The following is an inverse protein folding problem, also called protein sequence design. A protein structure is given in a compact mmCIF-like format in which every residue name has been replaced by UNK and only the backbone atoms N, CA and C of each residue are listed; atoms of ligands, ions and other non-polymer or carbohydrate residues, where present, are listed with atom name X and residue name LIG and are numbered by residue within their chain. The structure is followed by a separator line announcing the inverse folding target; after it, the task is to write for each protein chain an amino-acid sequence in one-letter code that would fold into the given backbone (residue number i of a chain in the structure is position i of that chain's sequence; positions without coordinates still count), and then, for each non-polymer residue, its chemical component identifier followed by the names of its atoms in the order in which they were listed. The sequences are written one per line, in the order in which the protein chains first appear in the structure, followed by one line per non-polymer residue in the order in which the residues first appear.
data_IF_453268184392
#
_entry.id   IF_453268184392
#
_cell.length_a   1.000
_cell.length_b   1.000
_cell.length_c   1.000
_cell.angle_alpha   90.00
_cell.angle_beta   90.00
_cell.angle_gamma   90.00
#
_symmetry.space_group_name_H-M   'P 1'
#
loop_
_entity.id
_entity.type
_entity.pdbx_description
1 polymer ?
#
# COMPACT_ATOMS: atom_id res chain seq x y z
N UNK A 1 7.70 -7.03 25.49
CA UNK A 1 7.12 -6.26 24.43
C UNK A 1 7.56 -6.99 23.54
N UNK A 2 7.02 -7.48 22.59
CA UNK A 2 7.69 -8.70 21.11
C UNK A 2 7.70 -7.19 20.22
N UNK A 3 8.91 -7.55 19.54
CA UNK A 3 9.00 -6.42 18.27
C UNK A 3 9.04 -7.46 16.90
N UNK A 4 8.38 -7.18 16.36
CA UNK A 4 7.60 -8.12 14.69
C UNK A 4 8.39 -6.83 13.65
N UNK A 5 9.92 -7.30 14.16
CA UNK A 5 10.65 -7.14 12.54
C UNK A 5 11.22 -8.30 11.66
N UNK A 6 10.74 -8.72 10.55
CA UNK A 6 11.46 -9.54 9.72
C UNK A 6 12.61 -8.73 8.68
N UNK A 7 13.83 -9.58 8.74
CA UNK A 7 14.81 -8.80 8.18
C UNK A 7 15.02 -9.87 7.21
N UNK A 8 15.72 -9.27 5.40
CA UNK A 8 15.74 -10.18 4.45
C UNK A 8 17.22 -9.49 3.80
N UNK A 9 17.96 -10.74 3.58
CA UNK A 9 18.86 -10.39 2.66
C UNK A 9 18.88 -10.61 1.71
N UNK A 10 19.61 -9.75 0.73
CA UNK A 10 19.96 -9.89 -0.51
C UNK A 10 21.26 -10.27 -1.15
N UNK A 11 21.31 -10.98 -2.69
CA UNK A 11 22.62 -11.38 -3.17
C UNK A 11 23.25 -9.41 -3.42
N UNK A 12 22.65 -8.46 -3.01
CA UNK A 12 23.46 -7.14 -3.67
C UNK A 12 23.77 -6.68 -2.79
N UNK A 13 24.34 -7.69 -1.41
CA UNK A 13 25.22 -7.22 -0.19
C UNK A 13 23.66 -6.41 0.73
N UNK A 14 22.72 -6.25 0.39
CA UNK A 14 22.00 -5.62 1.13
C UNK A 14 20.90 -6.33 2.09
N UNK A 15 20.27 -5.80 3.31
CA UNK A 15 19.47 -6.33 4.20
C UNK A 15 18.15 -5.09 4.13
N UNK A 16 17.13 -5.51 3.55
CA UNK A 16 16.07 -5.23 4.49
C UNK A 16 14.91 -5.56 5.50
N UNK A 17 14.75 -4.04 6.39
CA UNK A 17 14.18 -4.51 7.86
C UNK A 17 12.99 -4.07 7.68
N UNK A 18 11.74 -4.96 7.34
CA UNK A 18 10.53 -4.99 7.67
C UNK A 18 9.78 -4.69 8.61
N UNK A 19 9.04 -4.05 9.21
CA UNK A 19 8.06 -3.75 10.21
C UNK A 19 7.10 -4.27 9.95
N UNK A 20 6.62 -5.46 10.46
CA UNK A 20 5.32 -6.37 10.09
C UNK A 20 4.00 -5.75 10.32
N UNK A 21 3.72 -4.72 11.96
CA UNK A 21 2.30 -4.28 11.80
C UNK A 21 2.07 -3.27 10.66
N UNK A 22 3.06 -3.26 9.97
CA UNK A 22 2.99 -2.04 8.74
C UNK A 22 2.44 -2.49 7.47
N UNK A 23 2.63 -3.91 7.47
CA UNK A 23 2.46 -4.81 6.37
C UNK A 23 1.42 -5.06 6.26
N UNK A 24 0.45 -5.07 7.68
CA UNK A 24 -1.09 -5.28 7.42
C UNK A 24 -1.80 -5.56 6.57
N UNK A 25 -2.98 -6.38 5.22
CA UNK A 25 -3.34 -5.68 4.12
C UNK A 25 -4.11 -4.23 4.13
N UNK A 26 -5.05 -3.79 5.04
CA UNK A 26 -5.62 -2.70 5.29
C UNK A 26 -4.61 -1.45 4.95
N UNK A 27 -3.23 -1.54 5.89
CA UNK A 27 -2.46 -0.94 5.64
C UNK A 27 -1.71 -0.38 4.29
N UNK A 28 -1.33 -1.61 3.57
CA UNK A 28 -0.75 -1.71 2.02
C UNK A 28 -2.03 -0.87 1.34
N UNK A 29 -3.46 -1.32 1.11
CA UNK A 29 -4.05 -1.21 0.82
C UNK A 29 -4.60 0.34 0.88
N UNK A 30 -4.50 1.09 1.47
CA UNK A 30 -5.29 2.19 1.80
C UNK A 30 -3.61 2.89 1.21
N UNK A 31 -2.37 2.82 1.69
CA UNK A 31 -1.41 3.23 1.31
C UNK A 31 -0.83 3.19 -0.74
N UNK A 32 -1.07 1.97 -0.92
CA UNK A 32 -1.34 1.93 -2.59
C UNK A 32 -2.11 2.75 -3.37
N UNK A 33 -3.37 2.59 -2.82
CA UNK A 33 -4.82 3.05 -3.30
C UNK A 33 -4.65 4.88 -3.55
N UNK A 34 -3.67 5.49 -2.24
CA UNK A 34 -3.70 7.10 -2.27
C UNK A 34 -2.84 7.22 -3.28
N UNK A 35 -1.49 6.54 -3.55
CA UNK A 35 -1.23 6.14 -5.01
C UNK A 35 -2.02 5.74 -6.39
N UNK A 36 -2.56 5.04 -6.56
CA UNK A 36 -2.86 4.83 -7.24
C UNK A 36 -4.40 5.15 -8.06
N UNK A 37 -5.02 5.64 -7.39
CA UNK A 37 -6.43 6.34 -7.00
C UNK A 37 -6.56 7.57 -8.57
N UNK A 38 -5.29 8.40 -8.38
CA UNK A 38 -5.25 9.25 -9.30
C UNK A 38 -5.46 8.62 -10.94
N UNK A 39 -4.31 7.85 -11.14
CA UNK A 39 -4.55 7.42 -12.20
C UNK A 39 -4.96 6.61 -12.86
N UNK A 40 -5.89 5.37 -11.92
CA UNK A 40 -7.52 4.76 -12.10
C UNK A 40 -8.52 5.82 -12.64
N UNK A 41 -8.46 7.17 -11.99
CA UNK A 41 -9.09 7.71 -12.52
C UNK A 41 -9.26 9.01 -13.70
N UNK A 42 -7.87 9.13 -14.14
CA UNK A 42 -6.91 9.96 -15.48
C UNK A 42 -6.78 9.43 -16.40
N UNK A 43 -6.47 7.87 -16.53
CA UNK A 43 -5.51 7.79 -17.34
C UNK A 43 -7.15 7.08 -18.50
N UNK A 44 -7.06 7.70 -19.87
CA UNK A 44 -7.97 7.05 -20.68
C UNK A 44 -7.67 5.53 -20.97
N UNK A 45 -6.88 4.93 -20.48
CA UNK A 45 -6.10 3.53 -21.07
C UNK A 45 -6.65 2.69 -20.14
N UNK A 46 -7.69 2.71 -18.65
CA UNK A 46 -7.73 2.04 -17.71
C UNK A 46 -9.06 1.46 -18.26
N UNK A 47 -9.49 0.11 -18.08
CA UNK A 47 -11.06 -0.04 -18.12
C UNK A 47 -12.03 0.85 -17.40
N UNK A 48 -13.27 0.84 -17.88
CA UNK A 48 -14.15 1.62 -16.80
C UNK A 48 -14.44 0.54 -15.67
N UNK A 49 -14.58 -0.79 -15.67
CA UNK A 49 -14.39 -1.55 -14.23
C UNK A 49 -13.56 -1.64 -13.33
N UNK A 50 -12.49 -1.41 -13.69
CA UNK A 50 -10.92 -1.00 -13.11
C UNK A 50 -10.84 0.63 -12.08
N UNK A 51 -11.13 1.47 -12.74
CA UNK A 51 -11.54 2.89 -12.36
C UNK A 51 -12.07 2.97 -10.54
N UNK A 52 -12.81 2.22 -10.37
CA UNK A 52 -13.04 1.85 -9.08
C UNK A 52 -12.52 1.04 -7.98
N UNK A 53 -11.85 0.50 -8.56
CA UNK A 53 -10.82 -0.62 -7.84
C UNK A 53 -9.96 -0.50 -5.88
N UNK A 54 -10.05 1.26 -6.16
CA UNK A 54 -9.80 1.60 -4.47
C UNK A 54 -10.83 2.04 -4.06
N UNK A 55 -12.50 2.28 -4.70
CA UNK A 55 -13.22 2.34 -4.04
C UNK A 55 -13.60 1.68 -2.63
N UNK A 56 -14.16 2.24 -1.48
CA UNK A 56 -14.25 1.73 0.16
C UNK A 56 -13.16 1.39 0.74
N UNK A 57 -12.14 1.82 -0.18
CA UNK A 57 -10.40 1.28 0.91
C UNK A 57 -10.16 3.17 1.31
N UNK A 58 -10.13 2.90 2.96
CA UNK A 58 -9.93 4.24 2.88
C UNK A 58 -8.75 4.77 2.94
N UNK A 59 -8.18 6.16 2.95
CA UNK A 59 -7.19 6.98 2.56
C UNK A 59 -6.50 7.70 3.63
N UNK A 60 -5.51 8.02 3.66
CA UNK A 60 -4.57 9.01 4.38
C UNK A 60 -5.19 9.95 5.32
N UNK A 61 -6.30 10.62 4.82
CA UNK A 61 -7.44 11.33 5.67
C UNK A 61 -8.34 10.97 6.83
N UNK A 62 -8.35 9.79 6.62
CA UNK A 62 -9.20 8.47 7.39
C UNK A 62 -8.15 8.34 8.34
N UNK A 63 -6.98 8.21 8.48
CA UNK A 63 -6.42 7.73 9.06
C UNK A 63 -5.30 9.16 10.34
N UNK A 64 -5.80 9.97 9.87
CA UNK A 64 -5.72 11.22 10.81
C UNK A 64 -6.57 11.82 12.08
N UNK A 65 -8.08 11.00 11.89
CA UNK A 65 -9.09 11.79 12.44
C UNK A 65 -9.64 10.13 13.67
#
# INVERSE_FOLDING_TARGET
MKSQILASGNDDGTIKLWYLPELELESLLTKNCDVVRSYLKNNPNVNDEDRNLCDGIGDFSDRIY
#
